data_IF_126777854913
#
_entry.id   IF_126777854913
#
_cell.length_a   1.000
_cell.length_b   1.000
_cell.length_c   1.000
_cell.angle_alpha   90.00
_cell.angle_beta   90.00
_cell.angle_gamma   90.00
#
_symmetry.space_group_name_H-M   'P 1'
#
loop_
_entity.id
_entity.type
_entity.pdbx_description
1 polymer ?
#
# COMPACT_ATOMS: atom_id res chain seq x y z
N UNK A 1 -23.42 -32.08 11.20
CA UNK A 1 -22.67 -31.05 10.46
C UNK A 1 -22.49 -29.90 11.16
N UNK A 2 -21.45 -29.48 11.60
CA UNK A 2 -20.70 -27.94 12.21
C UNK A 2 -20.53 -27.31 10.02
N UNK A 3 -21.30 -26.81 10.07
CA UNK A 3 -21.09 -25.47 8.84
C UNK A 3 -20.27 -24.61 10.00
N UNK A 4 -18.51 -24.83 9.42
CA UNK A 4 -17.76 -24.03 9.90
C UNK A 4 -17.32 -22.54 8.49
N UNK A 5 -18.40 -21.99 8.63
CA UNK A 5 -18.44 -20.29 7.46
C UNK A 5 -16.46 -19.83 7.51
N UNK A 6 -16.12 -20.81 6.84
CA UNK A 6 -14.52 -20.39 7.11
C UNK A 6 -14.28 -18.62 6.71
N UNK A 7 -14.59 -17.84 7.64
CA UNK A 7 -14.21 -16.37 7.07
C UNK A 7 -12.56 -16.45 6.18
N UNK A 8 -12.81 -16.15 5.02
CA UNK A 8 -11.54 -15.73 4.24
C UNK A 8 -10.79 -14.76 4.70
N UNK A 9 -10.03 -14.25 5.35
CA UNK A 9 -9.26 -13.56 5.50
C UNK A 9 -8.14 -13.55 4.26
N UNK A 10 -8.63 -12.13 3.84
CA UNK A 10 -7.88 -11.32 2.97
C UNK A 10 -6.29 -11.55 3.07
N UNK A 11 -5.53 -11.97 1.92
CA UNK A 11 -4.07 -12.17 2.20
C UNK A 11 -2.79 -10.72 2.00
N UNK A 12 -4.23 -10.42 1.11
CA UNK A 12 -3.69 -8.81 0.09
C UNK A 12 -4.76 -7.96 1.11
N UNK A 13 -3.73 -6.45 1.36
CA UNK A 13 -4.25 -5.44 1.16
C UNK A 13 -3.96 -4.29 0.47
N UNK A 14 -4.90 -3.50 0.01
CA UNK A 14 -4.44 -2.43 -1.12
C UNK A 14 -3.96 -1.13 -0.51
N UNK A 15 -2.75 -0.50 -0.45
CA UNK A 15 -2.84 0.71 -0.16
C UNK A 15 -2.27 1.93 -0.80
N UNK A 16 -2.44 3.17 -0.22
CA UNK A 16 -1.85 4.46 -0.83
C UNK A 16 -0.46 4.48 -0.62
N UNK A 17 0.54 5.17 -1.61
CA UNK A 17 1.68 5.54 -1.05
C UNK A 17 1.91 6.52 -1.79
N UNK A 18 2.36 7.60 -0.56
CA UNK A 18 2.73 9.27 -1.07
C UNK A 18 4.10 9.44 -0.59
N UNK A 19 4.46 10.05 -2.11
CA UNK A 19 5.75 10.91 -2.26
C UNK A 19 6.38 11.63 -1.10
N UNK A 20 7.35 11.40 -0.13
CA UNK A 20 7.94 11.95 0.86
C UNK A 20 8.41 13.24 0.26
N UNK A 21 8.55 13.62 -0.89
CA UNK A 21 8.90 15.07 -1.41
C UNK A 21 7.56 16.02 -1.28
N UNK A 22 6.10 15.23 -0.68
CA UNK A 22 5.43 15.88 -0.23
C UNK A 22 4.49 16.98 -1.66
N UNK A 23 5.16 16.61 -2.98
CA UNK A 23 4.15 17.06 -4.30
C UNK A 23 2.73 16.17 -4.25
N UNK A 24 2.04 15.70 -3.25
CA UNK A 24 1.11 15.33 -3.82
C UNK A 24 0.74 13.82 -4.86
N UNK A 25 1.66 13.59 -5.11
CA UNK A 25 1.57 12.24 -5.97
C UNK A 25 1.70 11.19 -5.20
N UNK A 26 0.86 10.57 -5.87
CA UNK A 26 0.91 8.95 -5.09
C UNK A 26 0.36 7.87 -5.57
N UNK A 27 0.62 6.77 -5.57
CA UNK A 27 0.32 5.39 -6.32
C UNK A 27 -0.44 4.24 -5.42
N UNK A 28 -1.42 3.61 -5.91
CA UNK A 28 -1.88 2.50 -4.88
C UNK A 28 -1.06 1.24 -5.31
N UNK A 29 -0.97 0.41 -4.27
CA UNK A 29 0.07 -1.11 -4.40
C UNK A 29 -0.60 -1.85 -3.42
N UNK A 30 -0.54 -3.27 -3.75
CA UNK A 30 -1.24 -4.29 -2.89
C UNK A 30 0.36 -5.10 -1.67
N UNK A 31 -0.05 -5.06 -0.87
CA UNK A 31 1.02 -5.41 0.04
C UNK A 31 0.34 -7.13 0.86
N UNK A 32 1.44 -7.84 1.60
CA UNK A 32 1.22 -8.76 2.46
C UNK A 32 0.06 -7.81 3.62
N UNK A 33 -0.81 -8.83 3.73
CA UNK A 33 -1.55 -8.11 5.54
C UNK A 33 -0.83 -8.09 6.51
N UNK A 34 0.14 -9.25 6.58
CA UNK A 34 1.00 -9.69 7.99
C UNK A 34 2.41 -8.84 7.66
N UNK A 35 2.54 -7.82 6.58
CA UNK A 35 4.05 -7.33 6.08
C UNK A 35 4.18 -5.88 6.88
N UNK A 36 5.31 -5.61 7.42
CA UNK A 36 5.51 -4.02 7.71
C UNK A 36 5.02 -3.18 6.52
N UNK A 37 4.86 -1.71 6.91
CA UNK A 37 4.15 -0.63 5.94
C UNK A 37 5.54 -0.48 4.77
N UNK A 38 4.92 -0.70 3.91
CA UNK A 38 6.06 -0.44 2.01
C UNK A 38 6.91 1.10 2.60
N UNK A 39 7.97 0.94 2.37
CA UNK A 39 9.21 2.50 1.99
C UNK A 39 9.67 1.74 0.16
N UNK A 40 9.70 2.90 -0.88
CA UNK A 40 10.15 2.61 -1.86
C UNK A 40 10.66 3.45 -2.66
N UNK A 41 11.73 3.91 -3.07
CA UNK A 41 12.79 4.33 -3.44
C UNK A 41 11.54 4.72 -5.51
N UNK A 42 11.40 5.61 -5.97
CA UNK A 42 10.44 5.43 -7.17
C UNK A 42 10.82 7.27 -7.70
N UNK A 43 10.35 7.64 -8.82
CA UNK A 43 10.12 8.49 -10.09
C UNK A 43 9.16 9.18 -9.09
N UNK A 44 9.50 10.36 -8.68
CA UNK A 44 8.12 11.70 -8.54
C UNK A 44 7.94 11.64 -9.82
N UNK A 45 7.24 11.92 -10.38
CA UNK A 45 6.84 13.10 -11.84
C UNK A 45 6.70 14.54 -11.16
N UNK A 46 6.27 14.84 -10.43
CA UNK A 46 6.45 16.24 -10.05
C UNK A 46 7.45 16.81 -10.00
N UNK A 47 8.44 16.19 -8.62
CA UNK A 47 9.16 16.35 -8.02
C UNK A 47 10.18 16.15 -9.15
N UNK A 48 10.33 15.85 -10.24
CA UNK A 48 10.98 15.19 -11.08
C UNK A 48 12.73 14.34 -11.05
N UNK A 49 12.47 13.50 -9.67
CA UNK A 49 13.54 13.28 -9.21
C UNK A 49 13.06 11.98 -8.57
N UNK A 50 13.79 10.89 -8.28
CA UNK A 50 13.44 9.46 -7.62
C UNK A 50 13.75 10.43 -6.34
N UNK A 51 12.39 9.79 -5.40
CA UNK A 51 12.47 9.79 -4.23
C UNK A 51 11.43 8.89 -3.21
N UNK A 52 11.71 8.73 -2.00
CA UNK A 52 10.60 7.83 -1.04
C UNK A 52 9.55 8.03 -1.13
N UNK A 53 8.62 6.62 -1.40
CA UNK A 53 7.12 6.68 -1.38
C UNK A 53 6.89 6.13 -0.12
N UNK A 54 6.16 6.28 1.15
CA UNK A 54 5.82 5.92 1.89
C UNK A 54 4.23 5.42 1.97
N UNK A 55 4.14 4.26 3.11
CA UNK A 55 2.27 3.55 2.94
C UNK A 55 2.08 4.62 3.65
N UNK A 56 0.73 5.41 3.56
CA UNK A 56 0.15 6.52 4.09
C UNK A 56 -1.03 5.95 4.56
N UNK A 57 -2.00 5.11 3.87
CA UNK A 57 -3.26 4.28 4.33
C UNK A 57 -3.85 3.39 3.58
N UNK A 58 -4.18 2.03 4.47
CA UNK A 58 -4.47 0.76 3.80
C UNK A 58 -6.06 1.48 3.02
N UNK A 59 -6.29 1.29 1.43
CA UNK A 59 -7.53 1.67 1.19
C UNK A 59 -8.73 0.13 1.71
N UNK A 60 -8.76 -1.08 1.25
CA UNK A 60 -9.15 -2.27 1.45
C UNK A 60 -8.25 -3.40 1.75
N UNK A 61 -9.21 -3.92 2.14
CA UNK A 61 -8.80 -5.49 2.31
C UNK A 61 -8.76 -6.45 0.76
N UNK A 62 -8.27 -7.17 0.01
CA UNK A 62 -9.00 -7.66 -1.33
C UNK A 62 -8.27 -9.11 -0.77
#
# INVERSE_FOLDING_TARGET
MLNLTVNKIAKYVLVRMKSAAETGYGFNIRRLRLQEKLVLLRYDPIAKQRVLFTEKKKIRSM
#
